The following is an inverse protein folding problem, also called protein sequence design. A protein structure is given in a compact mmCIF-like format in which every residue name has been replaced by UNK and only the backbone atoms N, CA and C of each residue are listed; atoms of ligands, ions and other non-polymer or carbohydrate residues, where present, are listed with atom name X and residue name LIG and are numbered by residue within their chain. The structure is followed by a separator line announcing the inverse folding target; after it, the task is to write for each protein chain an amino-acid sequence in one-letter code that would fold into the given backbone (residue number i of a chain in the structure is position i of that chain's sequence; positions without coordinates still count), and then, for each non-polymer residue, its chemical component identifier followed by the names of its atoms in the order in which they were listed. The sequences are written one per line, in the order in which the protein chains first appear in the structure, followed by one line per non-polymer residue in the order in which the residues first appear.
data_IF_660137871094
#
_entry.id   IF_660137871094
#
_cell.length_a   1.000
_cell.length_b   1.000
_cell.length_c   1.000
_cell.angle_alpha   90.00
_cell.angle_beta   90.00
_cell.angle_gamma   90.00
#
_symmetry.space_group_name_H-M   'P 1'
#
loop_
_entity.id
_entity.type
_entity.pdbx_description
1 polymer ?
#
# COMPACT_ATOMS: atom_id res chain seq x y z
N UNK A 1 4.91 -2.80 15.55
CA UNK A 1 5.09 -2.20 14.40
C UNK A 1 6.26 -2.70 14.39
N UNK A 2 6.32 -4.25 13.59
CA UNK A 2 7.83 -4.21 12.69
C UNK A 2 8.23 -3.69 11.76
N UNK A 3 9.20 -3.21 11.46
CA UNK A 3 10.05 -2.37 10.12
C UNK A 3 10.58 -2.88 9.14
N UNK A 4 10.49 -2.54 8.10
CA UNK A 4 11.39 -2.95 7.48
C UNK A 4 12.93 -2.32 7.71
N UNK A 5 14.61 -2.73 7.19
CA UNK A 5 15.37 -2.53 7.15
C UNK A 5 15.58 -0.84 6.69
N UNK A 6 16.13 0.26 7.43
CA UNK A 6 15.90 1.36 6.92
C UNK A 6 16.77 1.34 5.54
N UNK A 7 16.76 2.19 4.68
CA UNK A 7 18.07 2.57 3.34
C UNK A 7 17.18 3.41 2.66
N UNK A 8 18.11 4.21 1.90
CA UNK A 8 17.71 5.19 1.24
C UNK A 8 16.56 5.45 0.15
N UNK A 9 16.34 6.54 0.03
CA UNK A 9 15.12 6.42 -1.39
C UNK A 9 15.56 8.14 -1.80
N UNK A 10 15.09 8.19 -3.07
CA UNK A 10 15.79 9.04 -4.00
C UNK A 10 15.31 10.37 -4.84
N UNK A 11 13.43 10.22 -2.80
CA UNK A 11 12.85 11.19 -2.57
C UNK A 11 13.03 12.08 -1.61
N UNK A 12 12.50 13.46 -1.10
CA UNK A 12 12.83 13.83 -0.36
C UNK A 12 11.63 13.83 0.99
N UNK A 13 11.90 14.26 2.05
CA UNK A 13 11.18 14.14 3.52
C UNK A 13 10.21 15.09 2.56
N UNK A 14 9.37 16.05 2.28
CA UNK A 14 9.14 17.05 1.94
C UNK A 14 7.74 16.48 0.63
N UNK A 15 8.60 15.47 -0.34
CA UNK A 15 7.74 14.61 -0.98
C UNK A 15 7.02 13.55 -0.81
N UNK A 16 7.55 12.79 0.52
CA UNK A 16 6.70 11.85 1.36
C UNK A 16 5.79 12.50 1.68
N UNK A 17 4.00 12.03 1.27
CA UNK A 17 2.95 11.95 1.51
C UNK A 17 2.54 11.28 2.93
N UNK A 18 2.96 10.06 3.72
CA UNK A 18 2.37 9.79 4.88
C UNK A 18 2.76 10.21 6.21
N UNK A 19 2.02 9.76 7.27
CA UNK A 19 2.66 10.05 8.52
C UNK A 19 3.38 8.78 8.54
N UNK A 20 3.07 7.62 8.43
CA UNK A 20 3.90 6.38 8.86
C UNK A 20 5.47 6.57 8.15
N UNK A 21 6.14 5.78 8.85
CA UNK A 21 7.83 5.88 8.29
C UNK A 21 7.89 5.24 7.04
N UNK A 22 9.06 6.12 6.27
CA UNK A 22 8.99 5.60 4.83
C UNK A 22 9.52 3.46 5.45
N UNK A 23 9.99 3.31 5.99
CA UNK A 23 10.24 1.78 6.48
C UNK A 23 9.37 1.24 6.76
N UNK A 24 7.84 1.76 7.17
CA UNK A 24 6.80 1.04 7.10
C UNK A 24 6.53 -0.57 6.20
N UNK A 25 6.21 -1.31 7.11
CA UNK A 25 5.83 -2.74 6.50
C UNK A 25 4.97 -2.33 5.31
N UNK A 26 5.11 -2.81 4.53
CA UNK A 26 3.99 -2.91 2.78
C UNK A 26 4.21 -4.27 2.42
N UNK A 27 3.09 -4.83 2.11
CA UNK A 27 2.78 -6.26 1.46
C UNK A 27 2.36 -6.03 0.20
N UNK A 28 3.11 -5.87 -0.91
CA UNK A 28 2.28 -5.52 -2.12
C UNK A 28 2.67 -7.14 -2.76
N UNK A 29 1.52 -7.39 -4.13
CA UNK A 29 1.53 -8.83 -4.84
C UNK A 29 2.98 -7.80 -5.58
N UNK A 30 3.18 -9.06 -6.28
CA UNK A 30 4.58 -9.24 -7.44
C UNK A 30 4.22 -8.44 -8.45
N UNK A 31 2.73 -8.41 -9.03
CA UNK A 31 2.40 -7.50 -10.10
C UNK A 31 2.41 -6.03 -9.89
N UNK A 32 2.22 -5.27 -8.59
CA UNK A 32 1.97 -4.03 -8.52
C UNK A 32 3.72 -3.89 -8.08
N UNK A 33 4.34 -4.51 -7.51
CA UNK A 33 5.82 -4.37 -7.15
C UNK A 33 6.58 -4.27 -8.39
N UNK A 34 6.24 -5.27 -9.48
CA UNK A 34 6.96 -5.43 -10.71
C UNK A 34 6.32 -4.21 -11.65
N UNK A 35 5.32 -3.30 -11.82
CA UNK A 35 4.86 -2.35 -11.89
C UNK A 35 3.32 -2.79 -13.45
N UNK A 36 3.43 -4.17 -13.35
CA UNK A 36 3.15 -4.55 -14.74
C UNK A 36 1.61 -4.50 -14.41
N UNK A 37 0.81 -4.54 -13.14
CA UNK A 37 -0.78 -4.26 -12.74
C UNK A 37 -0.74 -2.94 -11.77
N UNK A 38 -1.58 -2.33 -11.75
CA UNK A 38 -2.26 -1.23 -11.01
C UNK A 38 -2.38 -1.99 -9.94
N UNK A 39 -2.30 -0.71 -8.91
CA UNK A 39 -3.10 -0.60 -7.35
C UNK A 39 -4.55 -0.66 -7.52
N UNK A 40 -5.43 -1.48 -7.20
CA UNK A 40 -6.58 -1.44 -7.13
C UNK A 40 -7.37 -1.60 -5.56
N UNK A 41 -6.40 -2.04 -4.93
CA UNK A 41 -6.87 -2.45 -3.38
C UNK A 41 -5.72 -2.15 -2.29
N UNK A 42 -6.04 -1.00 -1.56
CA UNK A 42 -5.14 -0.78 -0.40
C UNK A 42 -5.52 -0.92 0.93
N UNK A 43 -5.20 -1.91 1.82
CA UNK A 43 -5.94 -2.03 3.28
C UNK A 43 -4.46 -1.49 3.92
N UNK A 44 -5.20 -0.35 5.02
CA UNK A 44 -4.23 -0.06 6.45
C UNK A 44 -4.88 -0.83 7.33
N UNK A 45 -4.15 -1.98 7.73
CA UNK A 45 -3.91 -2.89 9.12
C UNK A 45 -4.41 -1.96 9.99
N UNK A 46 -4.72 -2.76 10.85
CA UNK A 46 -5.10 -2.32 12.52
C UNK A 46 -4.04 -2.57 13.13
N UNK A 47 -3.28 -2.81 12.78
CA UNK A 47 -1.25 -3.55 13.36
C UNK A 47 -0.59 -2.44 12.65
N UNK A 48 -1.11 -1.59 11.71
CA UNK A 48 -0.56 -0.59 10.94
C UNK A 48 0.78 -0.72 9.80
N UNK A 49 0.39 -2.22 9.31
CA UNK A 49 1.02 -2.75 8.12
C UNK A 49 0.13 -2.27 6.70
N UNK A 50 0.67 -1.86 5.80
CA UNK A 50 0.30 -1.99 4.90
C UNK A 50 -0.13 -2.86 3.81
N UNK A 51 -1.85 -3.10 3.57
CA UNK A 51 -1.25 -4.37 1.67
C UNK A 51 -1.85 -3.77 0.82
N UNK A 52 -1.09 -3.52 -0.28
CA UNK A 52 -1.59 -3.21 -1.84
C UNK A 52 -1.53 -4.13 -3.03
N UNK A 53 -2.07 -4.37 -3.38
CA UNK A 53 -2.60 -5.41 -4.31
C UNK A 53 -3.95 -4.90 -5.50
N UNK A 54 -3.43 -5.86 -6.61
CA UNK A 54 -3.52 -5.15 -8.00
C UNK A 54 -5.17 -5.80 -7.99
N UNK A 55 -5.97 -6.09 -7.21
CA UNK A 55 -7.64 -6.61 -7.32
C UNK A 55 -7.74 -7.79 -7.93
N UNK A 56 -9.05 -8.26 -7.85
CA UNK A 56 -9.72 -9.37 -8.25
C UNK A 56 -8.61 -10.82 -7.31
N UNK A 57 -8.77 -11.86 -8.01
CA UNK A 57 -8.13 -13.21 -7.40
C UNK A 57 -6.51 -13.15 -7.30
N UNK A 58 -6.45 -13.51 -6.15
CA UNK A 58 -4.94 -12.66 -5.29
C UNK A 58 -3.90 -14.70 -5.27
N UNK A 59 -5.01 -15.34 -5.13
CA UNK A 59 -4.71 -17.12 -5.47
C UNK A 59 -3.47 -17.05 -6.13
N UNK A 60 -3.10 -16.74 -7.53
CA UNK A 60 -1.88 -17.38 -7.79
C UNK A 60 -0.62 -15.80 -7.92
N UNK A 61 -1.24 -14.99 -6.81
CA UNK A 61 -0.04 -13.83 -6.80
C UNK A 61 1.00 -14.03 -5.79
N UNK A 62 2.33 -13.73 -5.82
CA UNK A 62 3.05 -13.94 -4.50
C UNK A 62 2.96 -12.95 -3.76
N UNK A 63 3.03 -12.80 -2.57
CA UNK A 63 3.06 -11.52 -1.62
C UNK A 63 5.18 -11.13 -1.69
N UNK A 64 4.83 -9.79 -1.73
CA UNK A 64 6.45 -9.40 -1.47
C UNK A 64 6.10 -8.41 -0.56
N UNK A 65 7.32 -8.43 0.50
CA UNK A 65 7.14 -7.99 1.61
C UNK A 65 8.14 -7.02 1.54
N UNK A 66 7.89 -5.31 1.56
CA UNK A 66 8.70 -4.25 1.22
C UNK A 66 8.43 -2.91 1.70
N UNK A 67 8.63 -1.63 1.82
CA UNK A 67 8.58 -0.81 2.93
C UNK A 67 7.82 -0.13 2.40
N UNK A 68 7.05 0.91 2.53
CA UNK A 68 5.98 1.72 1.97
C UNK A 68 6.64 2.88 1.28
N UNK A 69 7.75 3.22 1.83
CA UNK A 69 8.55 3.98 0.67
C UNK A 69 9.01 3.22 -0.77
N UNK A 70 9.43 2.36 -0.53
CA UNK A 70 9.82 1.50 -2.06
C UNK A 70 8.70 1.48 -3.16
N UNK A 71 7.19 1.11 -1.93
CA UNK A 71 6.04 1.00 -2.85
C UNK A 71 5.75 2.13 -3.07
N UNK A 72 5.80 3.15 -2.45
CA UNK A 72 5.75 4.77 -3.38
C UNK A 72 6.18 5.31 -4.60
N UNK A 73 7.71 4.54 -3.94
CA UNK A 73 8.68 5.12 -5.24
C UNK A 73 8.29 4.43 -6.52
N UNK A 74 7.59 3.10 -6.39
CA UNK A 74 7.32 2.02 -6.99
C UNK A 74 6.09 2.96 -8.42
N UNK A 75 5.10 2.91 -7.70
CA UNK A 75 3.76 3.59 -8.00
C UNK A 75 3.02 4.75 -6.79
N UNK A 76 3.47 5.92 -7.56
CA UNK A 76 3.00 7.04 -6.87
C UNK A 76 1.54 7.12 -6.47
N UNK A 77 0.84 6.54 -7.21
CA UNK A 77 -1.06 6.35 -7.45
C UNK A 77 -1.40 6.23 -5.26
N UNK A 78 -0.66 4.76 -5.18
CA UNK A 78 0.01 4.94 -3.54
C UNK A 78 -0.54 6.24 -2.59
N UNK A 79 -0.05 7.38 -2.66
CA UNK A 79 0.33 8.14 -1.98
C UNK A 79 -1.79 9.09 -2.22
N UNK A 80 -2.11 8.69 -3.01
CA UNK A 80 -3.81 9.02 -2.64
C UNK A 80 -4.46 8.41 -1.42
N UNK A 81 -4.06 7.19 -1.15
CA UNK A 81 -4.48 6.50 -0.09
C UNK A 81 -3.81 6.90 1.32
N UNK A 82 -2.69 7.89 1.00
CA UNK A 82 -1.71 8.36 2.40
C UNK A 82 -2.05 8.68 3.70
N UNK A 83 -4.27 9.61 3.55
CA UNK A 83 -4.43 9.77 4.26
C UNK A 83 -5.44 8.57 5.48
N UNK A 84 -5.49 7.04 4.55
CA UNK A 84 -6.38 6.25 4.60
C UNK A 84 -5.98 5.41 6.51
N UNK A 85 -7.12 5.78 7.16
CA UNK A 85 -6.76 5.47 8.49
C UNK A 85 -6.20 4.16 9.07
N UNK A 86 -6.01 3.51 10.21
CA UNK A 86 -5.72 1.79 10.63
C UNK A 86 -7.19 1.58 10.48
N UNK A 87 -6.92 0.12 10.01
CA UNK A 87 -8.75 -0.23 9.67
C UNK A 87 -9.35 -0.24 8.94
N UNK A 88 -9.03 0.67 8.09
CA UNK A 88 -9.36 0.81 6.50
C UNK A 88 -9.10 0.13 5.75
N UNK A 89 -9.98 0.15 4.67
CA UNK A 89 -9.54 -0.57 3.12
C UNK A 89 -10.43 0.63 1.92
N UNK A 90 -9.36 0.51 1.24
CA UNK A 90 -10.00 1.72 -0.51
C UNK A 90 -9.91 0.72 -1.31
N UNK A 91 -10.57 0.96 -2.29
CA UNK A 91 -10.90 -0.08 -3.64
C UNK A 91 -11.09 0.75 -4.34
N UNK A 92 -10.31 0.39 -5.71
CA UNK A 92 -11.17 1.10 -6.82
C UNK A 92 -10.81 0.23 -8.15
N UNK A 93 -11.95 0.37 -9.25
CA UNK A 93 -12.60 -0.65 -10.39
C UNK A 93 -11.11 -1.08 -11.56
N UNK A 94 -10.39 -0.02 -11.61
CA UNK A 94 -9.22 0.68 -12.09
C UNK A 94 -8.56 1.75 -12.00
N UNK A 95 -7.34 2.10 -13.13
CA UNK A 95 -6.32 3.13 -12.62
C UNK A 95 -6.70 4.42 -13.15
N UNK A 96 -7.20 5.27 -11.78
CA UNK A 96 -7.61 6.48 -12.14
C UNK A 96 -8.50 6.93 -11.45
N UNK A 97 -9.71 5.41 -11.64
CA UNK A 97 -11.01 6.10 -11.04
C UNK A 97 -11.19 5.68 -9.40
N UNK A 98 -11.93 6.54 -8.98
CA UNK A 98 -12.24 6.99 -7.81
C UNK A 98 -11.82 5.83 -6.75
N UNK A 99 -11.88 5.76 -5.82
CA UNK A 99 -11.46 5.22 -4.63
C UNK A 99 -12.75 5.11 -3.83
N UNK A 100 -13.75 4.00 -3.59
CA UNK A 100 -14.26 3.42 -2.24
C UNK A 100 -13.51 2.93 -1.33
N UNK A 101 -13.85 3.81 -0.30
CA UNK A 101 -13.36 3.52 1.26
C UNK A 101 -13.90 3.34 2.05
N UNK A 102 -13.56 2.53 2.88
CA UNK A 102 -14.63 1.82 4.32
C UNK A 102 -14.00 1.01 5.61
N UNK A 103 -14.70 1.08 6.48
CA UNK A 103 -13.60 0.62 8.06
C UNK A 103 -13.80 -0.97 7.37
N UNK A 104 -13.26 -1.29 8.14
CA UNK A 104 -12.86 -3.20 8.11
C UNK A 104 -13.84 -3.23 9.35
N UNK A 105 -14.54 -4.24 9.02
CA UNK A 105 -15.28 -4.77 9.81
C UNK A 105 -14.24 -5.70 10.97
N UNK A 106 -14.93 -5.60 12.47
CA UNK A 106 -13.72 -6.50 13.23
C UNK A 106 -14.24 -7.74 12.98
N UNK A 107 -13.59 -8.97 12.00
CA UNK A 107 -14.18 -10.02 11.85
C UNK A 107 -13.57 -10.73 12.86
N UNK A 108 -13.67 -10.99 14.15
CA UNK A 108 -13.29 -11.90 15.23
C UNK A 108 -14.00 -13.48 15.47
#
# INVERSE_FOLDING_TARGET
MDLVQSHPHPFSDTEWPFEDPVNAIAIATDRVFDGSHPILMVTHDTDGDWQVLCGGDVAERRPVVTCLGCTWLRDRSIGEMAALPRGWRAWRSAAGEPWDIERQRDDH
#
